data_IF_782753361688
#
_entry.id   IF_782753361688
#
_cell.length_a   1.000
_cell.length_b   1.000
_cell.length_c   1.000
_cell.angle_alpha   90.00
_cell.angle_beta   90.00
_cell.angle_gamma   90.00
#
_symmetry.space_group_name_H-M   'P 1'
#
loop_
_entity.id
_entity.type
_entity.pdbx_description
1 polymer ?
#
# COMPACT_ATOMS: atom_id res chain seq x y z
N UNK A 1 0.10 36.35 -25.40
CA UNK A 1 0.87 35.14 -25.85
C UNK A 1 0.07 33.82 -24.96
N UNK A 2 -0.24 32.93 -26.70
CA UNK A 2 -0.74 32.30 -26.53
C UNK A 2 0.27 30.76 -26.10
N UNK A 3 0.46 30.13 -24.72
CA UNK A 3 1.16 29.21 -24.68
C UNK A 3 0.77 27.86 -25.81
N UNK A 4 1.50 27.76 -26.53
CA UNK A 4 1.09 26.74 -27.17
C UNK A 4 1.54 25.16 -26.64
N UNK A 5 0.49 24.68 -25.91
CA UNK A 5 0.51 23.37 -25.49
C UNK A 5 1.15 22.56 -26.15
N UNK A 6 2.43 22.07 -26.14
CA UNK A 6 3.57 21.12 -26.98
C UNK A 6 1.97 19.45 -26.79
N UNK A 7 1.84 18.78 -27.78
CA UNK A 7 1.27 18.01 -28.17
C UNK A 7 1.75 16.38 -27.02
N UNK A 8 1.21 16.54 -26.28
CA UNK A 8 0.93 15.42 -25.27
C UNK A 8 0.55 15.56 -23.67
N UNK A 9 0.52 16.97 -23.44
CA UNK A 9 0.43 18.06 -22.04
C UNK A 9 -1.20 17.25 -21.87
N UNK A 10 -1.10 17.10 -20.99
CA UNK A 10 -2.82 16.52 -20.12
C UNK A 10 -3.78 17.79 -19.95
N UNK A 11 -4.77 17.94 -20.40
CA UNK A 11 -5.45 19.38 -20.32
C UNK A 11 -5.78 19.78 -18.59
N UNK A 12 -5.94 21.07 -18.37
CA UNK A 12 -5.42 21.28 -17.33
C UNK A 12 -7.08 20.69 -16.40
N UNK A 13 -8.11 20.97 -16.86
CA UNK A 13 -9.51 20.46 -16.06
C UNK A 13 -8.95 18.70 -15.98
N UNK A 14 -8.31 18.16 -16.87
CA UNK A 14 -8.09 16.53 -16.58
C UNK A 14 -7.15 16.44 -15.25
N UNK A 15 -6.68 17.50 -14.76
CA UNK A 15 -5.24 17.23 -13.83
C UNK A 15 -6.51 17.74 -12.60
N UNK A 16 -7.08 18.85 -13.07
CA UNK A 16 -7.82 19.30 -11.14
C UNK A 16 -8.79 17.83 -10.98
N UNK A 17 -9.61 17.60 -11.92
CA UNK A 17 -10.52 16.08 -11.85
C UNK A 17 -10.35 15.50 -11.31
N UNK A 18 -8.69 14.77 -11.56
CA UNK A 18 -7.86 13.91 -11.04
C UNK A 18 -7.67 14.04 -9.48
N UNK A 19 -6.89 15.32 -9.49
CA UNK A 19 -6.26 16.12 -7.94
C UNK A 19 -8.10 15.65 -7.08
N UNK A 20 -8.83 16.21 -7.17
CA UNK A 20 -9.75 16.70 -6.18
C UNK A 20 -10.79 14.95 -6.21
N UNK A 21 -10.99 14.29 -6.96
CA UNK A 21 -11.33 12.74 -6.90
C UNK A 21 -10.42 11.86 -6.13
N UNK A 22 -9.28 11.94 -6.72
CA UNK A 22 -8.01 11.48 -5.86
C UNK A 22 -8.07 11.55 -4.33
N UNK A 23 -7.96 12.98 -4.19
CA UNK A 23 -7.96 13.53 -2.76
C UNK A 23 -9.64 13.02 -1.51
N UNK A 24 -10.75 13.05 -2.74
CA UNK A 24 -11.88 12.60 -1.68
C UNK A 24 -11.37 11.31 -1.12
N UNK A 25 -11.23 10.47 -2.44
CA UNK A 25 -11.22 8.63 -2.36
C UNK A 25 -10.34 8.36 -1.28
N UNK A 26 -8.79 9.00 -1.12
CA UNK A 26 -8.06 9.18 -0.25
C UNK A 26 -8.29 9.41 1.15
N UNK A 27 -9.26 10.36 1.23
CA UNK A 27 -9.58 10.64 2.68
C UNK A 27 -10.94 10.06 3.26
N UNK A 28 -11.70 9.41 2.03
CA UNK A 28 -12.21 8.32 2.91
C UNK A 28 -11.66 7.20 3.36
N UNK A 29 -10.24 6.80 2.64
CA UNK A 29 -9.23 5.74 3.14
C UNK A 29 -9.11 5.89 4.04
N UNK A 30 -8.50 7.20 4.38
CA UNK A 30 -7.67 7.81 5.47
C UNK A 30 -8.83 7.55 6.74
N UNK A 31 -9.79 7.71 6.64
CA UNK A 31 -10.21 8.11 7.76
C UNK A 31 -11.27 6.95 8.51
N UNK A 32 -11.39 6.19 6.97
CA UNK A 32 -11.57 4.54 7.54
C UNK A 32 -10.50 3.77 8.24
N UNK A 33 -9.20 3.71 7.42
CA UNK A 33 -7.94 3.68 7.75
C UNK A 33 -7.44 4.06 9.28
N UNK A 34 -7.85 5.15 9.78
CA UNK A 34 -6.79 5.73 10.71
C UNK A 34 -7.83 5.25 12.28
N UNK A 35 -9.27 5.24 11.91
CA UNK A 35 -10.28 4.53 12.68
C UNK A 35 -9.80 2.77 13.20
N UNK A 36 -9.42 2.16 11.73
CA UNK A 36 -9.54 0.59 11.93
C UNK A 36 -7.90 0.06 12.68
N UNK A 37 -6.96 1.40 11.86
CA UNK A 37 -5.91 1.40 13.06
C UNK A 37 -5.88 1.44 14.42
N UNK A 38 -6.29 2.67 15.06
CA UNK A 38 -6.70 2.95 16.26
C UNK A 38 -7.53 2.00 16.54
N UNK A 39 -8.50 0.99 16.28
CA UNK A 39 -9.21 -0.19 17.17
C UNK A 39 -8.44 -1.26 17.51
N UNK A 40 -6.97 -1.76 16.58
CA UNK A 40 -6.06 -2.51 17.15
C UNK A 40 -5.93 -2.31 19.12
N UNK A 41 -5.54 -0.30 19.42
CA UNK A 41 -5.57 -0.32 20.59
C UNK A 41 -6.35 -0.05 21.57
N UNK A 42 -8.09 -0.15 20.96
CA UNK A 42 -9.00 0.15 22.49
C UNK A 42 -9.12 -1.14 22.45
N UNK A 43 -9.83 -1.43 23.63
CA UNK A 43 -10.23 -2.83 24.05
C UNK A 43 -12.28 -2.36 23.93
N UNK A 44 -11.71 -3.11 22.40
CA UNK A 44 -13.50 -3.15 22.04
C UNK A 44 -14.52 -4.00 23.12
N UNK A 45 -14.90 -3.54 24.22
CA UNK A 45 -15.18 -3.96 25.14
C UNK A 45 -16.99 -3.79 24.30
N UNK A 46 -17.60 -4.78 24.10
CA UNK A 46 -18.84 -4.92 23.77
C UNK A 46 -19.10 -5.27 22.43
N UNK A 47 -18.38 -5.77 21.28
CA UNK A 47 -18.48 -6.41 20.55
C UNK A 47 -19.20 -7.68 20.67
N UNK A 48 -20.50 -7.57 20.27
CA UNK A 48 -21.66 -9.14 20.46
C UNK A 48 -20.76 -10.06 20.33
N UNK A 49 -20.71 -11.08 21.68
CA UNK A 49 -21.17 -12.71 21.35
C UNK A 49 -19.65 -13.50 20.69
N UNK A 50 -19.50 -14.60 21.21
CA UNK A 50 -18.47 -15.38 20.69
C UNK A 50 -17.79 -15.09 19.24
N UNK A 51 -17.17 -13.85 19.11
CA UNK A 51 -16.03 -12.75 18.47
C UNK A 51 -14.78 -13.15 19.03
N UNK A 52 -13.90 -14.02 18.81
CA UNK A 52 -12.64 -13.68 19.71
C UNK A 52 -11.95 -12.41 19.78
N UNK A 53 -12.14 -11.19 20.84
CA UNK A 53 -12.06 -10.13 20.24
C UNK A 53 -10.17 -9.92 19.57
N UNK A 54 -9.73 -10.54 19.97
CA UNK A 54 -8.14 -10.54 19.39
C UNK A 54 -8.19 -10.93 17.97
N UNK A 55 -9.12 -11.79 17.26
CA UNK A 55 -8.73 -12.38 15.60
C UNK A 55 -9.61 -10.70 15.50
N UNK A 56 -10.53 -10.40 15.49
CA UNK A 56 -11.10 -8.84 15.09
C UNK A 56 -10.52 -7.87 15.17
N UNK A 57 -9.36 -7.70 16.42
CA UNK A 57 -8.71 -6.58 16.54
C UNK A 57 -7.33 -6.84 15.25
N UNK A 58 -6.88 -8.02 14.96
CA UNK A 58 -5.80 -7.88 14.01
C UNK A 58 -6.46 -8.35 12.57
N UNK A 59 -7.62 -8.44 12.57
CA UNK A 59 -8.04 -8.07 11.12
C UNK A 59 -8.48 -6.41 11.01
N UNK A 60 -9.15 -5.80 11.62
CA UNK A 60 -9.30 -4.06 11.80
C UNK A 60 -7.85 -3.37 11.79
N UNK A 61 -7.11 -4.11 12.45
CA UNK A 61 -5.22 -3.32 12.57
C UNK A 61 -5.01 -3.69 11.31
N UNK A 62 -4.91 -4.43 10.57
CA UNK A 62 -4.29 -4.93 9.33
C UNK A 62 -5.21 -4.23 8.20
N UNK A 63 -6.27 -3.94 8.52
CA UNK A 63 -7.21 -2.84 7.25
C UNK A 63 -6.56 -1.66 7.52
N UNK A 64 -6.62 -1.08 8.40
CA UNK A 64 -6.10 0.30 8.60
C UNK A 64 -4.99 0.44 8.06
N UNK A 65 -3.63 -0.58 8.59
CA UNK A 65 -2.34 -0.30 7.86
C UNK A 65 -2.54 -0.41 6.27
N UNK A 66 -3.45 -1.24 5.79
CA UNK A 66 -3.22 -0.91 3.97
C UNK A 66 -3.93 -0.09 3.77
N UNK A 67 -5.05 0.35 4.17
CA UNK A 67 -5.82 1.91 4.33
C UNK A 67 -5.25 3.04 4.26
N UNK A 68 -4.68 3.28 4.99
CA UNK A 68 -3.41 4.44 5.39
C UNK A 68 -2.98 4.10 3.94
N UNK A 69 -2.14 3.52 3.64
CA UNK A 69 -0.93 2.69 2.62
C UNK A 69 -1.64 3.39 1.27
N UNK A 70 -2.82 2.98 0.95
CA UNK A 70 -3.82 3.32 -0.13
C UNK A 70 -3.58 4.77 -0.28
N UNK A 71 -4.23 5.37 1.10
CA UNK A 71 -4.76 6.79 1.46
C UNK A 71 -3.43 7.72 0.84
N UNK A 72 -2.68 7.31 1.63
CA UNK A 72 -1.20 8.39 1.68
C UNK A 72 -0.58 8.08 0.00
N UNK A 73 -0.77 6.85 -1.06
CA UNK A 73 -0.01 6.88 -1.86
C UNK A 73 -1.21 7.66 -2.81
N UNK A 74 -2.45 7.98 -2.78
CA UNK A 74 -3.59 8.43 -3.58
C UNK A 74 -3.53 10.31 -3.43
N UNK A 75 -2.86 10.35 -1.92
CA UNK A 75 -2.51 11.94 -1.29
C UNK A 75 -1.23 12.58 -2.30
N UNK A 76 -0.33 11.30 -2.33
CA UNK A 76 0.94 11.84 -2.73
C UNK A 76 0.67 11.71 -4.42
N UNK A 77 0.02 11.09 -5.02
CA UNK A 77 -0.99 11.70 -6.30
C UNK A 77 -1.73 12.37 -6.66
N UNK A 78 -2.23 12.99 -5.74
CA UNK A 78 -3.03 14.07 -5.74
C UNK A 78 -1.99 15.51 -6.01
N UNK A 79 -1.23 15.41 -5.39
CA UNK A 79 -0.18 16.49 -4.85
C UNK A 79 1.37 16.09 -6.23
N UNK A 80 1.28 15.22 -6.86
CA UNK A 80 2.43 15.21 -7.58
C UNK A 80 2.10 13.88 -8.62
N UNK A 81 0.67 14.53 -9.54
CA UNK A 81 0.28 13.32 -10.34
C UNK A 81 1.20 12.15 -11.33
N UNK A 82 2.68 13.08 -11.54
CA UNK A 82 3.58 12.38 -12.16
C UNK A 82 4.43 11.27 -11.51
N UNK A 83 3.84 10.83 -10.55
CA UNK A 83 4.62 9.21 -9.89
C UNK A 83 3.57 8.01 -9.93
N UNK A 84 4.15 7.95 -11.04
CA UNK A 84 3.63 6.78 -12.12
C UNK A 84 3.58 5.83 -11.17
N UNK A 85 4.50 5.23 -10.59
CA UNK A 85 4.87 3.91 -9.43
C UNK A 85 3.44 3.73 -8.11
N UNK A 86 3.82 5.03 -7.58
CA UNK A 86 2.04 4.67 -6.70
C UNK A 86 0.61 4.82 -7.52
N UNK A 87 0.86 5.18 -9.05
CA UNK A 87 -0.81 5.07 -9.46
C UNK A 87 -0.56 3.72 -10.13
N UNK A 88 0.08 2.71 -10.44
CA UNK A 88 0.75 1.74 -10.72
C UNK A 88 0.01 0.95 -9.65
N UNK A 89 0.44 1.19 -8.41
CA UNK A 89 -0.03 0.80 -6.81
C UNK A 89 -0.88 0.36 -6.79
N UNK A 90 -1.70 1.75 -6.65
CA UNK A 90 -3.72 1.98 -6.54
C UNK A 90 -4.04 0.63 -7.87
N UNK A 91 -3.94 0.99 -8.91
CA UNK A 91 -4.38 0.04 -10.18
C UNK A 91 -4.70 -1.68 -9.37
N UNK A 92 -3.53 -1.91 -9.37
CA UNK A 92 -3.02 -3.42 -8.61
C UNK A 92 -3.58 -3.58 -7.36
N UNK A 93 -3.94 -2.69 -6.77
CA UNK A 93 -4.14 -3.00 -4.84
C UNK A 93 -5.92 -2.76 -5.41
N UNK A 94 -6.71 -2.09 -6.04
CA UNK A 94 -8.24 -1.80 -6.03
C UNK A 94 -8.50 -2.96 -7.29
N UNK A 95 -7.17 -3.38 -8.32
CA UNK A 95 -7.99 -4.82 -9.29
C UNK A 95 -7.76 -6.15 -8.04
N UNK A 96 -6.57 -6.13 -7.29
CA UNK A 96 -6.90 -7.28 -6.38
C UNK A 96 -7.88 -7.57 -5.16
N UNK A 97 -8.34 -6.37 -4.98
CA UNK A 97 -8.74 -6.00 -3.86
C UNK A 97 -10.21 -6.55 -4.42
N UNK A 98 -10.67 -5.58 -5.95
CA UNK A 98 -11.89 -6.23 -6.23
C UNK A 98 -12.53 -8.09 -6.55
N UNK A 99 -10.71 -8.39 -7.36
CA UNK A 99 -10.93 -10.08 -7.35
C UNK A 99 -11.03 -11.00 -6.04
N UNK A 100 -10.44 -10.88 -5.10
CA UNK A 100 -10.80 -11.15 -3.40
C UNK A 100 -12.19 -10.72 -3.08
N UNK A 101 -12.90 -9.63 -2.93
CA UNK A 101 -14.15 -9.50 -2.34
C UNK A 101 -15.23 -9.04 -3.16
N UNK A 102 -15.24 -9.14 -4.58
CA UNK A 102 -16.28 -9.05 -5.14
C UNK A 102 -17.06 -10.27 -5.43
N UNK A 103 -16.72 -11.47 -5.01
CA UNK A 103 -17.42 -12.93 -4.86
C UNK A 103 -17.73 -13.08 -3.28
N UNK A 104 -17.49 -12.11 -2.13
CA UNK A 104 -17.85 -12.89 -1.11
C UNK A 104 -18.68 -11.75 -0.45
N UNK A 105 -18.35 -10.15 -1.15
CA UNK A 105 -18.73 -9.19 -0.93
C UNK A 105 -19.12 -8.03 -1.59
N UNK A 106 -20.98 -8.40 -2.08
CA UNK A 106 -21.39 -7.25 -3.10
C UNK A 106 -21.19 -5.84 -2.83
N UNK A 107 -21.26 -5.58 -1.50
CA UNK A 107 -21.30 -4.10 -1.41
C UNK A 107 -19.96 -3.15 -1.69
N UNK A 108 -19.23 -4.10 -2.14
CA UNK A 108 -17.41 -3.34 -2.61
C UNK A 108 -17.58 -2.87 -4.13
N UNK A 109 -18.47 -3.23 -4.73
CA UNK A 109 -18.93 -2.49 -5.95
C UNK A 109 -18.74 -1.22 -5.81
N UNK A 110 -19.08 -0.18 -4.24
CA UNK A 110 -19.85 0.90 -3.92
C UNK A 110 -18.18 1.28 -3.79
N UNK A 111 -16.83 0.63 -3.23
CA UNK A 111 -16.16 1.46 -2.94
C UNK A 111 -15.55 1.11 -4.46
N UNK A 112 -15.90 0.39 -5.20
CA UNK A 112 -15.12 0.52 -6.72
C UNK A 112 -15.84 1.98 -7.88
N UNK A 113 -16.70 1.98 -7.30
CA UNK A 113 -17.57 3.04 -7.99
C UNK A 113 -16.88 4.43 -7.62
N UNK A 114 -16.34 4.68 -6.53
CA UNK A 114 -15.78 5.58 -5.88
C UNK A 114 -14.08 5.84 -6.66
N UNK A 115 -13.71 4.59 -6.40
CA UNK A 115 -12.31 4.64 -7.08
C UNK A 115 -12.14 4.35 -8.24
N UNK A 116 -12.78 3.98 -9.37
CA UNK A 116 -12.61 3.71 -10.27
C UNK A 116 -12.97 4.91 -11.36
N UNK A 117 -13.69 6.01 -11.13
CA UNK A 117 -13.09 7.32 -11.78
C UNK A 117 -12.17 7.97 -11.24
N UNK A 118 -11.66 8.05 -9.41
CA UNK A 118 -10.48 8.63 -9.61
C UNK A 118 -9.13 7.82 -10.70
N UNK A 119 -9.44 6.65 -10.77
CA UNK A 119 -8.01 5.91 -11.89
C UNK A 119 -8.24 6.48 -13.38
N UNK A 120 -9.28 6.27 -13.40
CA UNK A 120 -9.68 6.49 -15.09
C UNK A 120 -9.76 7.55 -15.63
N UNK A 121 -9.68 9.04 -14.60
CA UNK A 121 -9.23 10.20 -14.67
C UNK A 121 -7.52 10.65 -14.37
N UNK A 122 -6.83 9.97 -14.25
CA UNK A 122 -5.72 9.94 -14.37
C UNK A 122 -4.96 10.46 -15.41
N UNK A 123 -4.09 11.96 -15.25
CA UNK A 123 -4.36 12.63 -16.54
C UNK A 123 -2.50 12.33 -17.34
N UNK A 124 -1.88 11.16 -16.64
CA UNK A 124 -0.56 10.80 -17.55
C UNK A 124 -0.34 9.54 -17.71
N UNK A 125 -1.94 8.50 -18.23
CA UNK A 125 -1.98 7.18 -18.67
C UNK A 125 -1.20 6.62 -20.12
N UNK A 126 -0.34 7.75 -20.55
CA UNK A 126 0.15 7.15 -22.13
C UNK A 126 2.09 7.40 -21.60
N UNK A 127 2.29 7.99 -20.05
CA UNK A 127 3.56 7.64 -19.44
C UNK A 127 3.51 6.94 -19.05
N UNK A 128 2.80 5.68 -18.80
CA UNK A 128 2.55 4.58 -18.23
C UNK A 128 2.83 3.19 -18.92
N UNK A 129 2.64 3.49 -20.60
CA UNK A 129 2.95 3.19 -21.74
C UNK A 129 4.04 3.38 -22.41
N UNK A 130 5.14 4.42 -22.16
CA UNK A 130 6.35 4.41 -22.61
C UNK A 130 7.03 3.27 -21.31
N UNK A 131 7.07 3.74 -20.31
CA UNK A 131 7.74 3.13 -19.51
C UNK A 131 8.22 1.25 -19.23
N UNK A 132 8.29 1.46 -20.80
CA UNK A 132 8.32 -0.53 -20.85
C UNK A 132 9.80 -0.65 -19.90
N UNK A 133 10.42 -0.07 -18.95
CA UNK A 133 11.27 -0.78 -18.32
C UNK A 133 11.66 -0.88 -17.20
N UNK A 134 10.56 -1.26 -16.58
CA UNK A 134 10.14 -1.62 -15.32
C UNK A 134 11.15 -1.66 -14.00
N UNK A 135 12.26 -1.86 -14.52
CA UNK A 135 13.31 -2.32 -13.89
C UNK A 135 14.92 -1.81 -14.36
N UNK A 136 14.26 -0.37 -14.60
CA UNK A 136 15.73 0.72 -15.01
C UNK A 136 16.89 0.39 -14.09
N UNK A 137 16.37 0.67 -12.76
CA UNK A 137 17.77 0.84 -11.74
C UNK A 137 16.78 -0.09 -10.20
N UNK A 138 17.04 -1.08 -10.45
CA UNK A 138 16.17 -1.89 -9.24
C UNK A 138 16.97 -1.73 -8.05
N UNK A 139 16.13 -1.37 -6.77
CA UNK A 139 16.80 -1.14 -5.52
C UNK A 139 17.03 -2.52 -4.98
N UNK A 140 18.06 -3.19 -4.91
CA UNK A 140 18.38 -4.34 -4.91
C UNK A 140 17.75 -4.85 -3.05
N UNK A 141 18.41 -3.78 -2.13
CA UNK A 141 17.69 -4.34 -0.33
C UNK A 141 16.23 -3.90 -0.46
N UNK A 142 15.73 -2.93 -0.99
CA UNK A 142 14.29 -3.07 -0.80
C UNK A 142 13.32 -4.15 -2.33
N UNK A 143 13.89 -4.30 -3.26
CA UNK A 143 13.43 -5.23 -3.78
C UNK A 143 13.20 -6.70 -2.90
N UNK A 144 14.46 -7.05 -2.90
CA UNK A 144 15.25 -8.54 -1.82
C UNK A 144 13.95 -8.44 -1.18
N UNK A 145 13.93 -7.36 -0.24
CA UNK A 145 12.98 -7.43 1.13
C UNK A 145 11.82 -7.57 0.82
N UNK A 146 11.30 -6.71 -0.15
CA UNK A 146 9.74 -6.84 -1.17
C UNK A 146 9.66 -8.28 -1.37
N UNK A 147 10.59 -8.98 -2.71
CA UNK A 147 10.41 -10.01 -2.66
C UNK A 147 9.83 -11.08 -1.75
N UNK A 148 10.29 -11.50 -0.23
CA UNK A 148 10.60 -12.11 0.53
C UNK A 148 9.27 -11.95 1.24
N UNK A 149 9.18 -10.84 1.47
CA UNK A 149 8.00 -10.35 2.70
C UNK A 149 6.64 -10.68 1.57
N UNK A 150 6.36 -10.28 0.30
CA UNK A 150 5.43 -10.45 -0.74
C UNK A 150 5.23 -12.20 -0.89
N UNK A 151 6.06 -12.85 -0.43
CA UNK A 151 6.02 -14.17 -0.91
C UNK A 151 5.44 -14.48 0.38
N UNK A 152 5.69 -14.48 1.57
CA UNK A 152 4.96 -14.79 3.03
C UNK A 152 3.81 -14.14 3.08
N UNK A 153 3.57 -12.79 2.67
CA UNK A 153 2.19 -12.27 2.83
C UNK A 153 1.19 -12.97 1.59
N UNK A 154 1.60 -13.61 0.82
CA UNK A 154 0.60 -13.84 -0.50
C UNK A 154 0.71 -15.33 -0.18
N UNK A 155 1.45 -16.05 0.16
CA UNK A 155 0.84 -16.97 1.35
C UNK A 155 -0.27 -17.54 2.10
N UNK A 156 0.46 -15.99 2.87
CA UNK A 156 -0.75 -15.81 3.67
C UNK A 156 -2.90 -15.18 3.34
N UNK A 157 -2.58 -14.79 2.69
CA UNK A 157 -3.61 -14.43 1.71
C UNK A 157 -4.52 -15.53 1.05
N UNK A 158 -3.56 -16.68 0.22
CA UNK A 158 -3.86 -17.89 -0.23
C UNK A 158 -4.79 -18.70 0.46
N UNK A 159 -4.29 -18.81 1.55
CA UNK A 159 -4.94 -19.73 3.23
C UNK A 159 -6.03 -18.92 3.78
N UNK A 160 -5.79 -17.66 3.96
CA UNK A 160 -6.96 -16.70 4.14
C UNK A 160 -8.21 -16.95 3.23
N UNK A 161 -8.12 -16.60 2.24
CA UNK A 161 -9.39 -17.12 1.13
C UNK A 161 -9.42 -18.38 0.74
N UNK A 162 -8.60 -19.46 0.82
CA UNK A 162 -8.95 -20.75 1.28
C UNK A 162 -10.20 -21.14 2.56
N UNK A 163 -9.54 -20.75 4.14
CA UNK A 163 -10.42 -20.71 4.77
C UNK A 163 -11.94 -20.18 4.88
N UNK A 164 -11.67 -18.93 3.91
CA UNK A 164 -12.66 -17.97 3.96
C UNK A 164 -13.84 -19.08 2.71
N UNK A 165 -13.56 -19.75 1.29
CA UNK A 165 -14.57 -20.25 0.91
C UNK A 165 -15.14 -22.18 1.76
N UNK A 166 -14.08 -22.20 2.37
CA UNK A 166 -14.66 -23.87 2.91
C UNK A 166 -14.43 -23.50 4.75
N UNK A 167 -14.45 -22.43 5.40
CA UNK A 167 -15.18 -21.86 6.59
C UNK A 167 -16.37 -22.41 7.04
N UNK A 168 -16.51 -22.92 8.23
CA UNK A 168 -17.64 -22.59 8.81
C UNK A 168 -17.79 -21.80 10.11
N UNK A 169 -16.79 -20.87 10.15
CA UNK A 169 -17.07 -20.29 11.79
C UNK A 169 -17.06 -18.88 11.19
N UNK A 170 -17.37 -18.02 12.61
CA UNK A 170 -18.31 -16.82 12.29
C UNK A 170 -17.00 -15.84 11.38
N UNK A 171 -15.66 -16.00 11.31
CA UNK A 171 -15.20 -14.87 10.70
C UNK A 171 -15.49 -15.19 9.00
N UNK A 172 -15.58 -16.52 8.95
CA UNK A 172 -16.04 -16.86 7.21
C UNK A 172 -17.58 -16.08 7.00
N UNK A 173 -18.20 -16.38 7.85
CA UNK A 173 -19.68 -15.88 7.81
C UNK A 173 -20.22 -14.25 7.81
N UNK A 174 -18.59 -13.77 9.03
CA UNK A 174 -18.65 -12.30 8.04
C UNK A 174 -17.74 -11.92 7.50
N UNK A 175 -17.25 -12.55 6.47
CA UNK A 175 -16.32 -12.45 5.04
C UNK A 175 -14.73 -12.20 5.88
N UNK A 176 -14.77 -12.07 7.37
CA UNK A 176 -13.40 -11.48 7.51
C UNK A 176 -11.75 -12.27 7.24
N UNK A 177 -12.34 -13.58 6.54
CA UNK A 177 -10.39 -14.07 5.72
C UNK A 177 -10.62 -13.67 4.43
N UNK A 178 -11.57 -12.61 3.92
CA UNK A 178 -11.38 -12.59 2.20
C UNK A 178 -10.91 -10.61 2.28
N UNK A 179 -11.33 -10.36 4.06
CA UNK A 179 -11.42 -8.71 4.03
C UNK A 179 -9.52 -8.90 4.32
N UNK A 180 -9.68 -9.75 4.89
CA UNK A 180 -7.42 -9.88 5.29
C UNK A 180 -6.93 -10.56 4.21
N UNK A 181 -7.08 -11.21 3.68
CA UNK A 181 -6.61 -11.51 2.37
C UNK A 181 -6.31 -10.25 1.38
N UNK A 182 -7.40 -9.62 1.73
CA UNK A 182 -7.42 -8.31 0.65
C UNK A 182 -5.55 -7.57 0.89
N UNK A 183 -6.41 -7.07 2.46
CA UNK A 183 -5.73 -5.90 2.76
C UNK A 183 -4.02 -6.33 3.07
N UNK A 184 -3.76 -7.48 3.39
CA UNK A 184 -2.44 -8.03 3.61
C UNK A 184 -2.17 -8.34 2.14
N UNK A 185 -2.87 -8.78 0.65
CA UNK A 185 -2.07 -9.11 -0.45
C UNK A 185 -1.60 -7.23 -1.12
N UNK A 186 -2.49 -5.92 -0.32
CA UNK A 186 -2.48 -4.81 -0.75
C UNK A 186 -0.97 -4.40 -0.22
N UNK A 187 -0.28 -5.24 1.18
CA UNK A 187 0.75 -4.55 2.08
C UNK A 187 2.07 -5.35 0.83
N UNK A 188 1.50 -6.25 0.68
CA UNK A 188 2.72 -7.43 0.55
C UNK A 188 3.02 -7.14 -1.62
N UNK A 189 1.91 -6.48 -2.53
CA UNK A 189 2.05 -5.61 -3.38
C UNK A 189 3.00 -4.36 -3.33
N UNK A 190 2.60 -3.52 -2.43
CA UNK A 190 3.43 -1.95 -2.00
C UNK A 190 4.80 -2.56 -1.86
N UNK A 191 4.95 -3.76 -0.47
CA UNK A 191 6.62 -4.10 -0.42
C UNK A 191 7.09 -4.50 -1.91
N UNK A 192 6.39 -5.77 -2.32
CA UNK A 192 7.50 -5.46 -3.85
C UNK A 192 8.06 -4.44 -4.75
N UNK A 193 6.64 -3.79 -4.76
CA UNK A 193 6.75 -2.48 -5.94
C UNK A 193 7.71 -1.38 -5.58
N UNK A 194 7.82 -1.39 -4.27
CA UNK A 194 8.35 0.20 -3.75
C UNK A 194 10.18 -0.78 -4.03
N UNK A 195 10.43 -1.90 -4.40
CA UNK A 195 11.71 -1.85 -4.97
C UNK A 195 12.41 -1.78 -6.24
N UNK A 196 11.11 -1.63 -6.80
CA UNK A 196 11.43 -1.06 -8.70
C UNK A 196 12.15 0.30 -8.66
N UNK A 197 12.69 1.52 -7.86
CA UNK A 197 13.51 2.32 -8.20
C UNK A 197 12.32 3.16 -8.82
N UNK A 198 11.37 2.90 -9.54
CA UNK A 198 10.93 4.06 -10.23
C UNK A 198 10.46 5.30 -9.29
N UNK A 199 9.69 6.36 -10.18
CA UNK A 199 9.17 7.65 -9.43
C UNK A 199 7.90 7.42 -8.87
N UNK A 200 8.54 7.94 -7.04
CA UNK A 200 7.56 7.63 -6.36
C UNK A 200 7.96 6.27 -5.51
N UNK A 201 8.73 5.36 -5.66
CA UNK A 201 9.41 4.47 -4.61
C UNK A 201 9.95 4.97 -3.35
N UNK A 202 10.23 6.15 -3.08
CA UNK A 202 10.36 6.16 -1.72
C UNK A 202 9.53 6.09 -0.97
N UNK A 203 8.44 7.04 -1.51
CA UNK A 203 7.04 7.38 -0.89
C UNK A 203 6.19 6.44 -0.19
N UNK A 204 6.26 4.74 -1.36
CA UNK A 204 5.90 3.91 -1.06
C UNK A 204 6.37 3.02 -0.27
N UNK A 205 7.97 3.26 -0.03
CA UNK A 205 8.82 2.29 0.36
C UNK A 205 8.71 2.94 2.27
N UNK A 206 8.34 3.92 2.30
CA UNK A 206 8.41 4.52 3.57
C UNK A 206 6.47 4.42 4.11
N UNK A 207 5.96 4.62 3.19
CA UNK A 207 4.34 4.28 3.98
C UNK A 207 4.35 2.98 4.09
N UNK A 208 4.60 2.22 3.55
CA UNK A 208 4.48 0.86 3.56
C UNK A 208 5.61 -0.07 4.73
N UNK A 209 6.72 0.46 4.90
CA UNK A 209 7.47 0.06 5.99
C UNK A 209 7.01 0.77 7.58
N UNK A 210 6.34 2.19 7.34
CA UNK A 210 5.37 2.30 8.35
C UNK A 210 4.39 1.32 8.87
N UNK A 211 3.94 1.10 8.04
CA UNK A 211 3.08 0.22 7.85
C UNK A 211 3.20 -1.57 8.73
N UNK A 212 4.01 -1.83 7.89
CA UNK A 212 5.20 -2.97 8.88
C UNK A 212 5.44 -2.79 9.69
N UNK A 213 5.82 -1.81 9.90
CA UNK A 213 6.53 -1.68 11.78
C UNK A 213 5.37 -1.55 12.54
N UNK A 214 4.40 -0.77 12.24
CA UNK A 214 2.86 -0.47 12.72
C UNK A 214 2.28 -2.41 13.18
N UNK A 215 2.03 -3.01 11.93
CA UNK A 215 1.50 -4.32 12.19
C UNK A 215 2.48 -5.62 13.43
N UNK A 216 3.70 -5.01 12.55
CA UNK A 216 4.73 -5.83 13.35
C UNK A 216 5.15 -5.73 15.17
N UNK A 217 4.83 -4.14 15.39
CA UNK A 217 4.58 -3.82 16.90
C UNK A 217 3.71 -4.27 17.46
N UNK A 218 2.20 -4.03 16.97
CA UNK A 218 0.83 -5.08 17.01
C UNK A 218 0.72 -6.56 17.18
N UNK A 219 1.72 -6.80 16.56
CA UNK A 219 1.76 -8.40 16.48
C UNK A 219 2.83 -9.06 17.50
N UNK A 220 3.62 -8.16 17.81
CA UNK A 220 5.04 -8.44 19.10
C UNK A 220 4.14 -8.12 20.39
N UNK A 221 3.45 -7.23 20.82
CA UNK A 221 3.29 -6.68 22.27
C UNK A 221 1.63 -6.50 22.36
N UNK A 222 0.73 -6.34 21.55
CA UNK A 222 -0.49 -6.38 21.85
C UNK A 222 -1.19 -7.73 21.28
N UNK A 223 -0.90 -8.58 20.24
CA UNK A 223 -1.69 -9.65 19.99
C UNK A 223 -0.43 -10.97 19.68
N UNK A 224 0.24 -11.27 21.29
CA UNK A 224 1.19 -12.26 20.71
C UNK A 224 1.05 -13.71 20.27
N UNK A 225 -0.18 -13.78 21.11
CA UNK A 225 -0.40 -15.10 20.93
C UNK A 225 -1.84 -16.05 20.02
N UNK A 226 -2.55 -14.79 19.49
CA UNK A 226 -3.53 -15.11 18.46
C UNK A 226 -3.15 -15.69 17.26
N UNK A 227 -3.84 -17.02 16.70
CA UNK A 227 -3.60 -17.76 15.94
C UNK A 227 -3.78 -17.45 14.21
N UNK A 228 -4.47 -15.66 14.65
CA UNK A 228 -4.54 -14.96 13.52
C UNK A 228 -3.41 -13.86 13.26
N UNK A 229 -2.84 -13.38 14.17
CA UNK A 229 -1.81 -12.74 14.00
C UNK A 229 -0.43 -13.35 13.30
N UNK A 230 0.58 -12.71 13.39
CA UNK A 230 1.81 -13.32 12.93
C UNK A 230 2.40 -13.78 14.41
N UNK A 231 2.15 -13.75 15.20
CA UNK A 231 2.80 -14.04 16.37
C UNK A 231 4.18 -12.95 17.01
N UNK A 232 5.16 -13.33 17.95
CA UNK A 232 5.90 -12.80 18.27
C UNK A 232 7.12 -13.21 17.21
N UNK A 233 7.22 -13.77 16.40
CA UNK A 233 8.47 -14.07 15.41
C UNK A 233 7.82 -13.46 13.96
N UNK A 234 7.06 -13.57 13.88
CA UNK A 234 6.40 -13.00 12.65
C UNK A 234 6.36 -11.33 13.48
N UNK A 235 6.22 -10.76 13.99
CA UNK A 235 6.00 -9.63 14.17
C UNK A 235 7.34 -9.11 14.16
N UNK A 236 8.05 -9.89 14.67
CA UNK A 236 9.76 -9.40 14.98
C UNK A 236 10.39 -8.99 12.99
N UNK A 237 9.79 -10.29 12.43
CA UNK A 237 9.99 -10.17 11.02
C UNK A 237 9.83 -8.93 10.19
N UNK A 238 8.52 -8.62 10.65
CA UNK A 238 7.43 -7.68 10.15
C UNK A 238 8.35 -6.19 10.58
N UNK A 239 8.83 -6.18 11.65
CA UNK A 239 9.25 -4.82 11.97
C UNK A 239 10.92 -4.93 11.67
N UNK A 240 11.24 -6.19 11.23
CA UNK A 240 12.62 -6.12 10.46
C UNK A 240 12.43 -5.53 8.94
N UNK A 241 11.65 -6.00 8.40
CA UNK A 241 10.69 -5.80 6.71
C UNK A 241 10.26 -4.12 7.19
N UNK A 242 10.03 -3.20 8.15
CA UNK A 242 9.10 -2.16 7.97
C UNK A 242 10.68 -1.22 8.40
N UNK A 243 11.55 -1.49 9.25
CA UNK A 243 12.74 -0.65 9.48
C UNK A 243 13.73 -0.44 8.20
N UNK A 244 13.88 -1.74 7.35
CA UNK A 244 14.40 -1.88 6.80
C UNK A 244 13.93 -0.99 4.97
N UNK A 245 12.76 -1.18 4.81
CA UNK A 245 12.21 -0.35 3.72
C UNK A 245 12.01 1.21 4.00
N UNK A 246 11.70 1.28 5.87
CA UNK A 246 11.82 2.79 5.61
C UNK A 246 13.44 3.39 5.49
N UNK A 247 14.27 2.81 5.87
CA UNK A 247 15.53 3.14 5.98
C UNK A 247 16.06 3.46 4.96
N UNK A 248 16.07 2.29 4.18
CA UNK A 248 16.12 2.45 2.36
C UNK A 248 15.34 3.50 1.68
N UNK A 249 13.89 4.16 2.29
CA UNK A 249 13.73 5.15 2.02
C UNK A 249 13.99 6.45 2.43
N UNK A 250 14.81 6.40 3.25
CA UNK A 250 14.85 8.02 3.97
C UNK A 250 16.89 7.91 3.35
N UNK A 251 17.43 6.73 3.15
CA UNK A 251 18.67 6.93 2.79
C UNK A 251 19.05 7.55 1.45
N UNK A 252 18.28 7.64 0.71
CA UNK A 252 17.91 8.11 -0.71
C UNK A 252 19.24 9.07 -0.79
N UNK A 253 19.33 9.29 -2.11
CA UNK A 253 20.76 9.83 -3.21
C UNK A 253 21.13 10.78 -2.17
N UNK A 254 22.48 10.48 -1.37
CA UNK A 254 23.10 11.09 -1.08
C UNK A 254 23.48 12.29 -2.58
N UNK A 255 23.50 13.39 -3.54
CA UNK A 255 23.83 13.69 -4.71
C UNK A 255 25.33 13.55 -4.43
N UNK A 256 25.81 12.92 -5.28
CA UNK A 256 27.32 12.66 -5.16
C UNK A 256 27.98 14.07 -5.63
N UNK A 257 28.07 14.93 -4.81
CA UNK A 257 28.50 15.91 -4.56
C UNK A 257 30.50 16.41 -4.50
N UNK A 258 30.96 15.46 -5.12
CA UNK A 258 32.27 14.93 -4.47
C UNK A 258 32.86 14.77 -5.72
N UNK A 259 32.68 14.66 -6.92
CA UNK A 259 33.12 14.31 -8.43
C UNK A 259 33.65 15.46 -9.04
N UNK A 260 32.54 16.70 -8.85
CA UNK A 260 32.69 17.52 -9.86
C UNK A 260 33.91 18.94 -9.45
N UNK A 261 34.10 18.81 -8.58
CA UNK A 261 35.45 19.80 -7.85
C UNK A 261 36.63 19.15 -8.39
N UNK A 262 37.00 17.77 -9.17
CA UNK A 262 38.58 17.57 -9.05
C UNK A 262 39.00 17.67 -10.51
N UNK A 263 37.58 18.00 -11.25
CA UNK A 263 38.13 18.68 -12.89
C UNK A 263 37.94 20.06 -13.04
N UNK A 264 38.58 20.87 -12.41
CA UNK A 264 38.39 21.92 -12.63
C UNK A 264 40.41 22.95 -12.33
N UNK A 265 41.11 21.76 -11.80
CA UNK A 265 42.59 22.64 -11.11
C UNK A 265 43.48 21.77 -11.80
N UNK A 266 43.49 21.90 -13.81
CA UNK A 266 44.11 22.04 -14.61
C UNK A 266 44.46 22.34 -15.54
N UNK A 267 44.43 23.34 -15.98
CA UNK A 267 44.62 24.52 -17.03
C UNK A 267 45.67 25.71 -16.42
N UNK A 268 46.63 26.32 -16.26
CA UNK A 268 47.34 27.15 -16.22
C UNK A 268 48.14 27.30 -16.90
#
# INVERSE_FOLDING_TARGET
MKHQQGPGSPSRRRVVTFRVLATLTALLFLAAGLDNALAGWMVISGASGDLHPEANRWFITTAGAADVTVAGSLLALAWRPRLSLLFFYCVVAFAVAAAINLPFVPEFVVILALTVPALVSYPYWADLRTATTWWRSPRIIPLGVGVLASAVVFTIAVTAVGRQIGGTDVAAEANWWADYAEHISLLGIAALVAGSGRPGWRILALLTGLAWVYLGFVAVFLIPTHTASWGTSGGLAGLAVGITLTAAAAAGERPRRGLALAGRSGHV
#
